data_IF_356679251317
#
_entry.id   IF_356679251317
#
_cell.length_a   1.000
_cell.length_b   1.000
_cell.length_c   1.000
_cell.angle_alpha   90.00
_cell.angle_beta   90.00
_cell.angle_gamma   90.00
#
_symmetry.space_group_name_H-M   'P 1'
#
loop_
_entity.id
_entity.type
_entity.pdbx_description
1 polymer ?
#
# COMPACT_ATOMS: atom_id res chain seq x y z
N UNK A 1 -4.29 -2.02 -4.48
CA UNK A 1 -4.09 -3.41 -5.09
C UNK A 1 -4.45 -4.55 -4.10
N UNK A 2 -4.27 -5.98 -4.53
CA UNK A 2 -4.28 -7.07 -3.18
C UNK A 2 -2.52 -6.84 -3.06
N UNK A 3 -1.86 -7.27 -2.14
CA UNK A 3 -0.50 -7.61 -1.89
C UNK A 3 0.06 -8.67 -3.10
N UNK A 4 -0.97 -9.82 -2.78
CA UNK A 4 -0.41 -11.01 -3.82
C UNK A 4 -0.73 -10.80 -5.31
N UNK A 5 -1.25 -9.93 -5.72
CA UNK A 5 -1.25 -8.86 -6.76
C UNK A 5 -0.22 -8.34 -7.00
N UNK A 6 0.40 -7.02 -6.45
CA UNK A 6 1.10 -5.99 -6.40
C UNK A 6 2.76 -7.29 -6.56
N UNK A 7 2.80 -8.14 -5.75
CA UNK A 7 3.56 -9.10 -5.37
C UNK A 7 4.25 -9.72 -6.87
N UNK A 8 2.92 -10.57 -7.83
CA UNK A 8 3.24 -10.78 -8.85
C UNK A 8 3.11 -9.67 -10.25
N UNK A 9 2.64 -8.91 -9.82
CA UNK A 9 2.67 -7.80 -11.31
C UNK A 9 3.75 -6.89 -11.36
N UNK A 10 4.26 -5.98 -10.04
CA UNK A 10 5.67 -5.46 -10.04
C UNK A 10 6.52 -5.50 -9.47
N UNK A 11 6.41 -6.81 -8.82
CA UNK A 11 7.72 -7.20 -8.69
C UNK A 11 8.56 -8.65 -8.71
N UNK A 12 7.38 -9.14 -9.65
CA UNK A 12 7.95 -10.78 -9.87
C UNK A 12 8.34 -11.53 -8.55
N UNK A 13 7.76 -11.16 -7.19
CA UNK A 13 7.78 -11.96 -5.99
C UNK A 13 6.45 -12.49 -5.83
N UNK A 14 6.74 -14.04 -4.66
CA UNK A 14 6.22 -14.59 -4.26
C UNK A 14 4.80 -14.05 -3.40
N UNK A 15 4.02 -14.11 -2.82
CA UNK A 15 3.08 -13.67 -2.04
C UNK A 15 3.61 -13.83 -0.50
N UNK A 16 4.31 -15.25 0.05
CA UNK A 16 4.98 -15.52 1.17
C UNK A 16 6.09 -14.26 1.04
N UNK A 17 6.96 -14.21 0.43
CA UNK A 17 7.98 -13.05 0.25
C UNK A 17 7.35 -11.53 0.64
N UNK A 18 6.50 -11.47 -0.12
CA UNK A 18 6.11 -9.71 0.27
C UNK A 18 5.22 -9.34 1.38
N UNK A 19 4.32 -10.67 1.94
CA UNK A 19 4.37 -10.64 3.40
C UNK A 19 5.34 -10.65 4.26
N UNK A 20 6.43 -11.71 4.16
CA UNK A 20 7.50 -11.42 5.01
C UNK A 20 8.37 -9.72 5.36
N UNK A 21 7.84 -9.27 4.12
CA UNK A 21 8.94 -7.82 3.40
C UNK A 21 8.04 -7.08 5.01
N UNK A 22 6.88 -7.26 4.56
CA UNK A 22 5.53 -6.72 4.86
C UNK A 22 5.98 -6.58 6.51
N UNK A 23 6.01 -8.07 6.91
CA UNK A 23 5.87 -7.66 8.59
C UNK A 23 7.59 -7.40 9.35
N UNK A 24 8.57 -7.33 7.89
CA UNK A 24 9.53 -6.42 8.61
C UNK A 24 10.24 -5.58 8.39
N UNK A 25 9.00 -4.57 7.86
CA UNK A 25 8.84 -2.82 7.69
C UNK A 25 9.74 -2.60 6.66
N UNK A 26 10.36 -3.29 5.75
CA UNK A 26 10.78 -2.87 4.42
C UNK A 26 10.12 -2.82 3.08
N UNK A 27 8.77 -3.14 3.72
CA UNK A 27 7.53 -2.99 2.08
C UNK A 27 7.68 -1.57 1.62
N UNK A 28 8.19 -1.09 0.74
CA UNK A 28 8.21 0.42 -0.25
C UNK A 28 7.45 0.81 -0.19
N UNK A 29 5.73 0.57 0.31
CA UNK A 29 4.64 1.03 -0.64
C UNK A 29 3.92 1.13 1.15
N UNK A 30 2.76 2.10 1.28
CA UNK A 30 1.44 1.74 2.55
C UNK A 30 0.94 0.83 2.06
N UNK A 31 0.68 0.13 3.08
CA UNK A 31 -0.03 -1.27 3.16
C UNK A 31 -1.19 -1.12 4.50
N UNK A 32 -2.53 -1.43 4.02
CA UNK A 32 -3.77 -1.55 4.89
C UNK A 32 -4.22 -2.71 4.74
N UNK A 33 -4.35 -3.37 6.10
CA UNK A 33 -4.73 -4.48 6.52
C UNK A 33 -6.47 -4.18 7.06
N UNK A 34 -7.36 -5.54 5.89
CA UNK A 34 -8.70 -5.04 6.04
C UNK A 34 -8.90 -6.22 7.45
N UNK A 35 -10.22 -6.05 7.97
CA UNK A 35 -10.90 -6.74 8.86
C UNK A 35 -11.03 -8.39 7.98
N UNK A 36 -11.04 -8.79 7.35
CA UNK A 36 -11.12 -9.91 6.45
C UNK A 36 -9.60 -10.44 6.43
N UNK A 37 -8.46 -9.64 6.64
CA UNK A 37 -7.17 -10.35 6.58
C UNK A 37 -6.86 -10.06 5.76
N UNK A 38 -7.18 -9.18 4.38
CA UNK A 38 -6.77 -8.93 3.15
C UNK A 38 -5.78 -7.89 3.29
N UNK A 39 -4.32 -7.55 2.69
CA UNK A 39 -3.41 -6.85 2.85
C UNK A 39 -3.84 -6.08 1.20
N UNK A 40 -4.24 -4.95 1.45
CA UNK A 40 -3.98 -3.92 0.20
C UNK A 40 -2.82 -2.64 -0.06
N UNK A 41 -2.06 -3.01 -1.05
CA UNK A 41 -1.24 -2.16 -1.21
C UNK A 41 -1.81 -1.14 -2.04
N UNK A 42 -1.71 0.69 -1.15
CA UNK A 42 -1.86 1.46 -1.96
C UNK A 42 -0.46 2.31 -2.72
N UNK A 43 -0.21 1.15 -4.05
CA UNK A 43 0.78 2.31 -5.37
C UNK A 43 -0.33 3.54 -5.72
N UNK A 44 -0.06 4.53 -5.67
CA UNK A 44 -0.32 6.18 -5.82
C UNK A 44 -1.18 5.98 -7.14
N UNK A 45 -1.50 4.93 -8.17
CA UNK A 45 -1.81 4.93 -9.61
C UNK A 45 -3.56 4.52 -8.92
N UNK A 46 -3.93 4.22 -7.68
CA UNK A 46 -5.40 4.17 -7.46
C UNK A 46 -5.59 4.63 -5.81
N UNK A 47 -5.74 5.56 -5.97
CA UNK A 47 -6.24 6.51 -4.86
C UNK A 47 -7.77 7.06 -5.09
N UNK A 48 -8.41 5.92 -4.66
CA UNK A 48 -10.21 6.19 -4.34
C UNK A 48 -10.03 7.91 -3.69
N UNK A 49 -11.21 8.61 -4.55
CA UNK A 49 -10.99 9.86 -4.68
C UNK A 49 -11.64 10.80 -3.30
N UNK A 50 -11.93 9.80 -2.42
CA UNK A 50 -12.29 10.23 -0.95
C UNK A 50 -11.05 10.23 -0.20
N UNK A 51 -10.00 10.09 -0.14
CA UNK A 51 -9.13 10.48 0.75
C UNK A 51 -7.89 11.59 -0.16
N UNK A 52 -8.62 12.69 0.32
CA UNK A 52 -7.96 14.03 0.10
C UNK A 52 -6.47 14.33 0.72
N UNK A 53 -5.55 14.21 0.00
CA UNK A 53 -4.44 14.11 1.26
C UNK A 53 -4.68 15.44 1.97
N UNK A 54 -4.96 15.74 3.53
CA UNK A 54 -4.73 16.88 3.78
C UNK A 54 -2.82 17.09 3.87
N UNK A 55 -3.26 17.86 2.48
CA UNK A 55 -1.49 18.53 2.42
C UNK A 55 -1.64 19.50 2.93
N UNK A 56 -1.47 19.83 3.64
CA UNK A 56 -0.67 21.44 5.37
C UNK A 56 -1.37 22.46 3.81
N UNK A 57 -2.51 23.26 4.09
CA UNK A 57 -2.63 24.48 3.63
C UNK A 57 -2.53 25.15 4.61
N UNK A 58 -1.41 25.35 5.89
CA UNK A 58 -1.06 26.61 6.71
C UNK A 58 0.09 26.72 6.27
N UNK A 59 0.66 27.89 5.33
CA UNK A 59 1.34 28.28 5.14
C UNK A 59 1.13 29.52 3.75
N UNK A 60 0.10 29.96 4.00
CA UNK A 60 -0.21 31.37 3.34
C UNK A 60 -0.39 32.16 4.18
N UNK A 61 0.15 33.36 4.38
CA UNK A 61 -0.23 34.76 5.04
C UNK A 61 -1.46 35.25 4.87
#
# INVERSE_FOLDING_TARGET
>A
MKLSEWATQKNGLDYNTAYRLHGSGRFPWPVEQLPTGTFLVYDGSKQDHRCRPVTMEAARR
#
